data_IF_833161333429
#
_entry.id   IF_833161333429
#
_cell.length_a   1.000
_cell.length_b   1.000
_cell.length_c   1.000
_cell.angle_alpha   90.00
_cell.angle_beta   90.00
_cell.angle_gamma   90.00
#
_symmetry.space_group_name_H-M   'P 1'
#
loop_
_entity.id
_entity.type
_entity.pdbx_description
1 polymer ?
#
# COMPACT_ATOMS: atom_id res chain seq x y z
N UNK A 1 -13.12 8.65 4.57
CA UNK A 1 -12.57 8.39 3.63
C UNK A 1 -10.80 8.70 4.45
N UNK A 2 -9.77 8.47 4.74
CA UNK A 2 -8.52 8.51 5.34
C UNK A 2 -8.29 10.22 4.88
N UNK A 3 -8.27 10.44 3.86
CA UNK A 3 -8.02 11.73 2.58
C UNK A 3 -9.07 12.55 3.26
N UNK A 4 -10.39 12.41 3.42
CA UNK A 4 -11.37 13.47 3.87
C UNK A 4 -11.04 13.83 5.29
N UNK A 5 -10.80 12.92 6.13
CA UNK A 5 -10.16 12.97 7.68
C UNK A 5 -8.80 13.88 7.56
N UNK A 6 -7.85 13.73 6.98
CA UNK A 6 -6.71 14.45 6.95
C UNK A 6 -6.73 16.22 6.31
N UNK A 7 -7.87 16.06 5.18
CA UNK A 7 -8.22 17.35 4.93
C UNK A 7 -8.82 18.31 5.60
N UNK A 8 -10.20 17.35 6.37
CA UNK A 8 -10.76 18.29 7.52
C UNK A 8 -9.81 18.38 8.70
N UNK A 9 -8.92 17.46 8.88
CA UNK A 9 -7.98 18.09 10.33
C UNK A 9 -7.01 18.83 9.80
N UNK A 10 -6.21 19.38 9.26
CA UNK A 10 -5.36 19.66 8.37
C UNK A 10 -4.44 18.95 8.70
N UNK A 11 -4.07 17.76 9.22
CA UNK A 11 -3.26 16.78 9.49
C UNK A 11 -2.60 16.11 8.06
N UNK A 12 -1.29 15.28 8.24
CA UNK A 12 -1.05 14.17 6.94
C UNK A 12 -2.02 12.98 6.66
N UNK A 13 -1.94 12.54 5.73
CA UNK A 13 -2.68 11.76 5.46
C UNK A 13 -2.08 10.15 6.28
N UNK A 14 -0.90 10.34 6.61
CA UNK A 14 0.16 9.03 7.50
C UNK A 14 -0.26 9.73 8.82
N UNK A 15 -0.28 10.93 9.15
CA UNK A 15 -0.71 10.88 10.89
C UNK A 15 -2.31 10.45 11.17
N UNK A 16 -3.53 10.69 9.90
CA UNK A 16 -4.40 10.29 10.19
C UNK A 16 -4.33 8.26 10.09
N UNK A 17 -3.50 7.93 9.90
CA UNK A 17 -3.71 6.80 9.38
C UNK A 17 -2.89 6.04 10.41
N UNK A 18 -1.53 6.68 11.40
CA UNK A 18 -1.10 6.51 12.44
C UNK A 18 -2.43 6.61 14.05
N UNK A 19 -3.31 7.21 13.51
CA UNK A 19 -4.66 7.39 14.72
C UNK A 19 -5.15 6.08 14.49
N UNK A 20 -5.06 5.43 13.68
CA UNK A 20 -6.28 4.20 13.59
C UNK A 20 -5.54 2.67 14.65
N UNK A 21 -6.70 2.19 15.24
CA UNK A 21 -6.37 1.36 16.21
C UNK A 21 -5.52 0.06 15.91
N UNK A 22 -4.08 -0.01 16.64
CA UNK A 22 -3.30 -0.58 16.27
C UNK A 22 -3.46 -2.18 15.60
N UNK A 23 -4.62 -2.73 15.74
CA UNK A 23 -4.68 -4.16 15.23
C UNK A 23 -5.71 -3.69 13.77
N UNK A 24 -5.73 -2.56 13.08
CA UNK A 24 -6.13 -2.09 11.74
C UNK A 24 -4.65 -1.94 11.13
N UNK A 25 -3.38 -1.36 11.73
CA UNK A 25 -2.49 -1.06 10.91
C UNK A 25 -1.13 -1.66 11.42
N UNK A 26 0.21 -1.55 10.37
CA UNK A 26 1.07 -1.76 11.12
C UNK A 26 2.29 -0.47 10.15
N UNK A 27 3.46 -0.32 10.23
CA UNK A 27 4.10 0.55 9.87
C UNK A 27 4.90 0.12 9.64
N UNK A 28 6.32 0.28 8.25
CA UNK A 28 7.69 -0.45 8.26
C UNK A 28 8.24 0.97 7.61
N UNK A 29 9.89 0.97 7.97
CA UNK A 29 10.72 1.91 6.51
C UNK A 29 10.25 2.15 5.56
N UNK A 30 10.46 3.39 4.82
CA UNK A 30 10.71 3.40 3.93
C UNK A 30 11.65 3.01 2.64
N UNK A 31 12.33 2.34 3.45
CA UNK A 31 14.07 1.66 2.82
C UNK A 31 13.47 0.22 2.51
N UNK A 32 11.81 -0.54 2.74
CA UNK A 32 11.53 -1.99 2.66
C UNK A 32 10.52 -1.84 1.25
N UNK A 33 10.22 -0.16 0.68
CA UNK A 33 9.28 -0.60 -0.53
C UNK A 33 9.54 -0.99 -1.37
N UNK A 34 11.09 -0.98 -2.23
CA UNK A 34 11.51 -2.36 -2.92
C UNK A 34 11.12 -3.39 -2.43
N UNK A 35 11.27 -4.12 -1.68
CA UNK A 35 11.27 -5.68 -1.01
C UNK A 35 9.53 -5.55 -0.92
N UNK A 36 8.71 -4.62 -0.41
CA UNK A 36 7.26 -4.55 -0.59
C UNK A 36 6.94 -4.68 -1.80
N UNK A 37 7.39 -3.92 -3.25
CA UNK A 37 7.36 -4.08 -4.72
C UNK A 37 7.12 -5.37 -4.72
N UNK A 38 8.37 -5.77 -4.87
CA UNK A 38 8.95 -7.39 -5.13
C UNK A 38 8.00 -8.44 -4.41
N UNK A 39 7.65 -8.31 -3.27
CA UNK A 39 6.64 -9.32 -2.76
C UNK A 39 5.35 -9.54 -3.76
N UNK A 40 4.71 -7.65 -3.58
CA UNK A 40 3.74 -8.00 -4.07
C UNK A 40 2.94 -8.19 -5.65
N UNK A 41 4.21 -8.35 -6.04
CA UNK A 41 4.50 -8.66 -7.44
C UNK A 41 4.13 -10.32 -7.81
N UNK A 42 4.38 -10.81 -6.79
CA UNK A 42 3.81 -12.76 -6.45
C UNK A 42 2.28 -12.72 -6.25
N UNK A 43 1.76 -11.51 -5.92
CA UNK A 43 0.16 -11.62 -5.18
C UNK A 43 -0.55 -11.80 -6.77
N UNK A 44 -0.43 -12.19 -8.10
CA UNK A 44 -1.47 -11.93 -9.05
C UNK A 44 -2.05 -10.97 -9.13
N UNK A 45 -2.95 -10.76 -9.45
CA UNK A 45 -3.98 -9.60 -9.57
C UNK A 45 -4.73 -8.85 -8.71
N UNK A 46 -4.15 -7.82 -8.22
CA UNK A 46 -4.28 -6.46 -7.53
C UNK A 46 -5.04 -5.08 -7.94
N UNK A 47 -5.10 -4.19 -7.17
CA UNK A 47 -5.41 -2.76 -7.42
C UNK A 47 -4.47 -1.56 -6.88
N UNK A 48 -3.56 -1.21 -8.33
CA UNK A 48 -3.25 -0.09 -7.54
C UNK A 48 -4.22 0.90 -7.64
N UNK A 49 -4.11 2.16 -6.72
CA UNK A 49 -4.79 3.05 -6.94
C UNK A 49 -3.72 4.31 -6.40
N UNK A 50 -4.03 5.30 -7.21
CA UNK A 50 -3.16 6.52 -6.67
C UNK A 50 -4.51 7.86 -6.95
N UNK A 51 -4.24 8.52 -5.66
CA UNK A 51 -5.31 9.48 -5.06
C UNK A 51 -4.47 11.01 -4.94
N UNK A 52 -5.16 11.68 -5.93
CA UNK A 52 -5.03 12.91 -5.19
C UNK A 52 -6.06 14.10 -5.07
N UNK A 53 -6.11 15.52 -5.22
CA UNK A 53 -7.17 16.07 -4.26
C UNK A 53 -8.33 16.28 -5.98
N UNK A 54 -7.93 16.06 -6.98
CA UNK A 54 -8.91 15.84 -8.34
C UNK A 54 -8.97 14.61 -8.84
N UNK A 55 -8.35 14.02 -8.75
CA UNK A 55 -8.74 12.20 -9.35
C UNK A 55 -8.45 11.01 -8.11
N UNK A 56 -9.06 10.09 -8.06
CA UNK A 56 -8.99 8.68 -7.80
C UNK A 56 -8.52 7.83 -9.31
N UNK A 57 -7.48 7.62 -9.32
CA UNK A 57 -7.33 6.54 -10.56
C UNK A 57 -6.88 5.33 -9.67
N UNK A 58 -7.49 3.92 -10.30
CA UNK A 58 -7.34 2.60 -10.38
C UNK A 58 -7.09 2.08 -11.65
N UNK A 59 -6.17 1.05 -11.37
CA UNK A 59 -5.65 -0.14 -12.56
C UNK A 59 -5.92 -1.02 -11.40
N UNK A 60 -6.44 -2.31 -12.25
CA UNK A 60 -6.34 -3.77 -11.93
C UNK A 60 -5.61 -4.56 -12.63
N UNK A 61 -4.72 -5.52 -12.25
CA UNK A 61 -4.03 -6.37 -12.64
C UNK A 61 -2.81 -6.72 -11.61
N UNK A 62 -2.20 -7.49 -12.46
CA UNK A 62 -1.08 -8.11 -11.87
C UNK A 62 0.34 -6.89 -11.65
N UNK A 63 0.76 -7.30 -10.27
CA UNK A 63 1.38 -5.71 -10.11
C UNK A 63 3.15 -6.15 -10.81
N UNK A 64 3.50 -5.57 -11.84
CA UNK A 64 5.16 -5.97 -12.65
C UNK A 64 5.78 -5.85 -11.20
N UNK A 65 7.15 -6.61 -11.84
CA UNK A 65 8.43 -6.17 -11.14
C UNK A 65 8.78 -5.32 -11.41
N UNK A 66 9.64 -4.65 -10.52
CA UNK A 66 10.12 -3.31 -11.63
C UNK A 66 11.92 -3.42 -10.98
N UNK A 67 12.82 -2.37 -11.40
CA UNK A 67 14.12 -2.50 -10.95
C UNK A 67 14.43 -0.40 -10.82
N UNK A 68 15.64 -0.44 -9.97
CA UNK A 68 15.72 0.99 -10.31
C UNK A 68 17.05 1.26 -11.22
N UNK A 69 16.60 2.31 -11.62
CA UNK A 69 17.48 2.80 -12.97
C UNK A 69 16.75 4.39 -13.20
N UNK A 70 17.97 5.75 -13.25
CA UNK A 70 17.73 6.72 -14.14
C UNK A 70 16.75 7.32 -12.65
N UNK A 71 17.06 7.39 -11.64
CA UNK A 71 16.65 7.71 -10.41
C UNK A 71 15.03 7.41 -10.20
N UNK A 72 14.64 6.28 -11.10
CA UNK A 72 13.42 5.72 -10.58
C UNK A 72 13.07 4.13 -10.12
N UNK A 73 11.95 3.93 -9.82
CA UNK A 73 11.85 2.43 -9.67
C UNK A 73 11.09 2.19 -11.08
N UNK A 74 11.37 1.60 -11.79
CA UNK A 74 10.70 1.44 -13.31
C UNK A 74 10.05 0.19 -13.29
N UNK A 75 8.81 -0.16 -13.31
CA UNK A 75 7.56 -1.18 -13.75
C UNK A 75 8.22 -1.88 -15.24
N UNK A 76 8.19 -2.91 -14.97
CA UNK A 76 8.30 -3.77 -16.00
C UNK A 76 6.83 -3.71 -16.84
N UNK A 77 6.91 -3.84 -18.30
CA UNK A 77 5.88 -4.06 -18.85
C UNK A 77 4.95 -5.43 -19.12
N UNK A 78 4.18 -6.14 -19.93
CA UNK A 78 3.53 -7.04 -19.57
C UNK A 78 1.73 -6.77 -18.60
N UNK A 79 1.63 -5.67 -18.02
CA UNK A 79 0.37 -5.04 -17.32
C UNK A 79 -0.05 -4.16 -17.40
N UNK A 80 -1.48 -4.04 -17.38
CA UNK A 80 -1.95 -2.71 -17.35
C UNK A 80 -1.47 -1.47 -16.29
N UNK A 81 -0.67 -1.80 -15.59
CA UNK A 81 0.12 -1.37 -14.36
C UNK A 81 1.05 -0.88 -15.24
N UNK A 82 1.47 0.35 -14.98
CA UNK A 82 3.11 0.51 -15.36
C UNK A 82 3.39 1.86 -15.08
N UNK A 83 4.88 2.01 -15.74
CA UNK A 83 5.01 3.56 -14.88
C UNK A 83 6.39 3.54 -14.46
N UNK A 84 6.69 4.56 -14.25
CA UNK A 84 8.21 5.51 -12.99
C UNK A 84 7.66 5.63 -12.09
N UNK A 85 8.00 5.31 -10.86
CA UNK A 85 8.01 5.36 -9.38
C UNK A 85 9.25 6.23 -8.78
N UNK A 86 8.87 7.46 -8.33
CA UNK A 86 10.37 7.89 -7.41
C UNK A 86 10.21 6.77 -5.92
N UNK A 87 10.06 6.09 -6.29
CA UNK A 87 10.00 4.85 -4.61
C UNK A 87 11.13 5.47 -3.31
N UNK A 88 12.55 5.89 -4.03
CA UNK A 88 13.46 6.58 -3.34
C UNK A 88 13.10 7.57 -2.19
N UNK A 89 11.37 8.14 -2.80
CA UNK A 89 10.55 9.90 -1.71
C UNK A 89 9.98 8.72 -0.47
N UNK A 90 9.88 7.67 -0.79
CA UNK A 90 9.02 6.93 0.09
C UNK A 90 9.58 6.64 1.52
N UNK A 91 8.70 7.23 2.31
CA UNK A 91 9.46 7.81 3.73
C UNK A 91 8.83 6.39 4.96
N UNK A 92 7.62 5.58 4.77
CA UNK A 92 6.82 4.59 5.22
C UNK A 92 5.78 3.97 4.29
N UNK A 93 6.06 2.55 4.85
CA UNK A 93 5.02 1.80 4.03
C UNK A 93 4.12 0.97 5.10
N UNK A 94 2.88 1.55 5.19
CA UNK A 94 1.76 1.71 6.23
C UNK A 94 0.91 0.09 5.79
N UNK A 95 0.65 -1.33 6.37
CA UNK A 95 -0.44 -2.22 6.27
C UNK A 95 -1.71 -1.76 6.58
N UNK A 96 -2.57 -1.75 5.99
CA UNK A 96 -3.61 -1.09 6.25
C UNK A 96 -5.07 -2.19 6.40
N UNK A 97 -5.51 -2.82 7.16
CA UNK A 97 -6.80 -3.73 7.01
C UNK A 97 -7.80 -3.16 8.01
N UNK A 98 -8.84 -2.83 7.60
CA UNK A 98 -10.08 -2.11 8.04
C UNK A 98 -11.23 -2.47 6.68
N UNK A 99 -12.62 -2.66 7.80
CA UNK A 99 -14.08 -2.39 7.17
C UNK A 99 -14.07 -0.73 6.12
N UNK A 100 -14.43 -1.15 5.29
CA UNK A 100 -14.40 0.15 4.03
C UNK A 100 -16.20 -0.09 3.44
N UNK A 101 -16.67 1.25 3.70
CA UNK A 101 -17.92 1.20 3.18
C UNK A 101 -19.27 0.21 3.88
N UNK A 102 -19.19 0.07 5.05
CA UNK A 102 -20.38 -0.47 5.84
C UNK A 102 -20.61 -1.66 5.45
N UNK A 103 -19.64 -2.50 4.71
CA UNK A 103 -19.78 -4.56 5.02
C UNK A 103 -18.41 -5.29 4.46
N UNK A 104 -17.35 -4.56 3.50
CA UNK A 104 -16.64 -5.92 3.38
C UNK A 104 -14.88 -4.87 3.68
N UNK A 105 -14.67 -5.96 4.47
CA UNK A 105 -13.27 -6.37 4.71
C UNK A 105 -12.27 -5.47 3.49
N UNK A 106 -11.45 -4.52 3.92
CA UNK A 106 -10.22 -3.95 2.79
C UNK A 106 -9.06 -4.49 3.37
N UNK A 107 -7.77 -4.44 2.49
CA UNK A 107 -6.43 -4.82 2.87
C UNK A 107 -5.66 -3.66 1.70
N UNK A 108 -4.87 -3.01 2.45
CA UNK A 108 -4.00 -1.88 1.73
C UNK A 108 -2.32 -2.22 1.94
N UNK A 109 -1.39 -2.15 1.13
CA UNK A 109 -0.19 -1.76 1.41
C UNK A 109 -0.33 -0.10 0.67
N UNK A 110 0.15 0.64 1.65
CA UNK A 110 0.04 2.38 1.20
C UNK A 110 1.75 2.73 1.55
N UNK A 111 1.87 3.52 0.36
CA UNK A 111 3.28 4.01 0.69
C UNK A 111 3.32 5.81 0.66
N UNK A 112 3.93 5.93 1.59
CA UNK A 112 4.16 7.49 2.22
C UNK A 112 5.32 7.99 1.86
N UNK A 113 5.50 9.24 1.93
CA UNK A 113 6.25 10.21 0.56
C UNK A 113 6.66 11.35 2.38
N UNK A 114 7.69 11.97 2.36
CA UNK A 114 8.11 12.22 3.37
C UNK A 114 7.28 13.34 3.70
N UNK A 115 6.23 14.23 3.24
CA UNK A 115 4.92 15.20 3.56
C UNK A 115 4.15 14.22 4.17
N UNK A 116 4.32 13.02 4.05
CA UNK A 116 2.90 12.13 5.08
C UNK A 116 2.15 11.45 3.91
N UNK A 117 2.30 12.19 2.64
CA UNK A 117 0.83 11.90 1.61
C UNK A 117 0.69 10.57 1.10
N UNK A 118 0.24 9.81 0.67
CA UNK A 118 0.36 8.95 -0.05
C UNK A 118 0.85 8.55 -1.73
N UNK A 119 1.85 8.50 -1.96
CA UNK A 119 2.80 8.21 -3.01
C UNK A 119 1.71 7.42 -4.30
N UNK A 120 0.99 6.03 -3.55
CA UNK A 120 0.42 5.38 -4.51
C UNK A 120 -0.21 4.20 -2.82
N UNK A 121 -1.39 3.30 -3.65
CA UNK A 121 -1.69 2.34 -2.42
C UNK A 121 -1.93 1.10 -3.83
N UNK A 122 -1.24 -0.25 -3.01
CA UNK A 122 -1.70 -1.26 -3.55
C UNK A 122 -3.11 -2.05 -2.65
N UNK A 123 -4.47 -2.46 -2.96
CA UNK A 123 -5.23 -3.22 -2.47
C UNK A 123 -4.68 -4.73 -2.93
N UNK A 124 -5.20 -5.70 -2.10
CA UNK A 124 -5.52 -7.01 -1.85
C UNK A 124 -6.61 -7.12 -3.03
N UNK A 125 -6.55 -7.85 -3.76
CA UNK A 125 -7.69 -8.10 -4.75
C UNK A 125 -9.11 -8.85 -4.23
N UNK A 126 -9.83 -8.98 -4.85
CA UNK A 126 -11.26 -9.31 -4.38
C UNK A 126 -12.17 -10.23 -5.93
N UNK A 127 -12.89 -11.56 -5.38
CA UNK A 127 -13.41 -12.20 -6.21
C UNK A 127 -14.86 -11.81 -6.65
N UNK A 128 -15.63 -12.40 -7.44
CA UNK A 128 -16.95 -11.89 -7.67
C UNK A 128 -17.56 -11.51 -6.95
N UNK A 129 -17.75 -12.14 -5.82
CA UNK A 129 -18.80 -11.85 -4.57
C UNK A 129 -17.89 -11.18 -3.67
N UNK A 130 -16.87 -10.02 -3.79
CA UNK A 130 -16.37 -9.12 -3.58
C UNK A 130 -15.53 -8.96 -2.15
N UNK A 131 -15.76 -10.22 -2.22
CA UNK A 131 -14.80 -11.14 -0.97
C UNK A 131 -12.72 -10.66 -0.74
N UNK A 132 -12.21 -10.54 -0.03
CA UNK A 132 -10.51 -10.62 -0.43
C UNK A 132 -10.15 -11.91 -0.35
N UNK A 133 -9.37 -12.30 -1.63
CA UNK A 133 -8.44 -13.70 -2.16
C UNK A 133 -7.75 -13.62 -0.85
N UNK A 134 -8.10 -15.20 -0.31
CA UNK A 134 -7.24 -15.71 0.49
C UNK A 134 -6.22 -15.65 1.24
N UNK A 135 -5.65 -16.05 -0.06
CA UNK A 135 -4.10 -16.07 -0.45
C UNK A 135 -3.31 -15.12 -0.21
N UNK A 136 -4.04 -13.99 -0.99
CA UNK A 136 -3.44 -12.87 -0.94
C UNK A 136 -3.49 -12.23 0.20
N UNK A 137 -4.30 -12.18 1.32
CA UNK A 137 -4.50 -11.83 2.60
C UNK A 137 -3.77 -12.77 3.15
N UNK A 138 -3.02 -14.07 2.82
CA UNK A 138 -1.76 -14.74 3.95
C UNK A 138 -0.54 -14.10 3.28
N UNK A 139 -0.58 -13.55 2.53
CA UNK A 139 0.64 -12.94 1.92
C UNK A 139 1.03 -11.92 2.42
N UNK A 140 -0.25 -10.92 2.41
CA UNK A 140 -0.31 -9.51 3.39
C UNK A 140 0.16 -9.89 4.52
N UNK A 141 -0.41 -10.26 5.20
CA UNK A 141 -0.47 -10.87 6.92
C UNK A 141 1.25 -11.21 6.78
N UNK A 142 1.87 -11.65 5.79
CA UNK A 142 3.21 -12.62 5.97
C UNK A 142 4.33 -11.55 5.45
N UNK A 143 4.05 -10.72 4.50
CA UNK A 143 4.97 -9.51 4.56
C UNK A 143 4.75 -8.66 5.54
N UNK A 144 3.53 -8.05 6.32
CA UNK A 144 3.41 -7.25 7.20
C UNK A 144 4.39 -7.74 8.59
N UNK A 145 4.45 -9.01 8.79
CA UNK A 145 4.85 -9.29 9.71
C UNK A 145 6.27 -9.55 9.70
N UNK A 146 6.81 -9.66 8.66
CA UNK A 146 8.24 -9.22 7.88
C UNK A 146 9.01 -8.86 7.93
N UNK A 147 8.05 -7.54 7.22
CA UNK A 147 8.43 -5.94 7.41
C UNK A 147 8.57 -5.16 8.18
N UNK A 148 7.07 -5.07 9.69
CA UNK A 148 7.07 -4.28 10.89
C UNK A 148 7.73 -4.68 12.19
N UNK A 149 8.20 -6.11 11.65
CA UNK A 149 8.97 -6.32 12.97
C UNK A 149 7.39 -7.44 13.82
N UNK A 150 8.06 -7.84 14.81
CA UNK A 150 7.11 -8.11 15.99
C UNK A 150 7.01 -7.39 16.98
N UNK A 151 6.16 -6.87 17.86
CA UNK A 151 6.35 -5.85 18.49
C UNK A 151 7.40 -6.09 19.41
N UNK A 152 8.45 -5.84 19.61
CA UNK A 152 9.30 -6.03 20.88
C UNK A 152 10.70 -7.10 19.99
N UNK A 153 11.66 -6.16 19.70
CA UNK A 153 13.21 -6.28 19.70
C UNK A 153 13.87 -5.34 19.42
N UNK A 154 13.76 -4.00 20.15
CA UNK A 154 14.91 -3.41 19.92
C UNK A 154 16.31 -3.89 21.03
N UNK A 155 17.30 -4.11 20.45
CA UNK A 155 18.46 -3.98 21.06
C UNK A 155 19.17 -3.20 21.59
#
# INVERSE_FOLDING_TARGET
>A
MLEAVAAETGVSLLAVTECLPDGLRAFAPGETAEAAMLDMAEWGTVTVLVHSADLVLECKGPLPRGQFGRGFYNLAGGSPIGGHIRLDRCRTVGFVRRPFMGSADSASVVFFNGDGEAMFKVFVGRDDARQLLPDQVERFEALKARLCGAPGQTA
#
